data_IF_549472156348
#
_entry.id   IF_549472156348
#
_cell.length_a   1.000
_cell.length_b   1.000
_cell.length_c   1.000
_cell.angle_alpha   90.00
_cell.angle_beta   90.00
_cell.angle_gamma   90.00
#
_symmetry.space_group_name_H-M   'P 1'
#
loop_
_entity.id
_entity.type
_entity.pdbx_description
1 polymer ?
#
# COMPACT_ATOMS: atom_id res chain seq x y z
N UNK A 1 -20.64 14.21 -12.17
CA UNK A 1 -19.67 13.23 -12.50
C UNK A 1 -18.54 13.22 -11.43
N UNK A 2 -18.23 11.89 -11.13
CA UNK A 2 -16.98 11.39 -10.36
C UNK A 2 -15.97 11.80 -10.41
N UNK A 3 -15.48 12.85 -9.48
CA UNK A 3 -13.62 12.50 -9.75
C UNK A 3 -13.12 11.74 -9.24
N UNK A 4 -12.53 10.76 -10.44
CA UNK A 4 -12.05 9.95 -9.75
C UNK A 4 -10.31 10.17 -9.04
N UNK A 5 -10.04 10.94 -8.98
CA UNK A 5 -9.15 11.40 -8.12
C UNK A 5 -8.97 11.91 -6.83
N UNK A 6 -10.18 12.01 -6.23
CA UNK A 6 -10.84 12.19 -5.17
C UNK A 6 -10.83 10.50 -4.58
N UNK A 7 -11.02 9.53 -5.24
CA UNK A 7 -10.90 8.23 -4.63
C UNK A 7 -8.90 7.81 -4.63
N UNK A 8 -8.19 8.62 -4.59
CA UNK A 8 -6.72 8.07 -5.13
C UNK A 8 -5.97 8.19 -3.58
N UNK A 9 -5.27 7.55 -3.54
CA UNK A 9 -4.25 7.56 -2.46
C UNK A 9 -2.78 7.24 -3.09
N UNK A 10 -1.98 8.31 -2.55
CA UNK A 10 -0.39 7.98 -2.96
C UNK A 10 0.22 6.39 -2.21
N UNK A 11 1.01 5.62 -3.47
CA UNK A 11 1.42 4.32 -2.32
C UNK A 11 3.39 4.24 -2.80
N UNK A 12 3.40 4.82 -1.92
CA UNK A 12 5.29 4.54 -1.80
C UNK A 12 5.92 3.40 -1.45
N UNK A 13 6.22 2.25 -2.15
CA UNK A 13 6.96 1.42 -1.68
C UNK A 13 8.16 1.52 -1.62
N UNK A 14 9.48 1.08 -0.68
CA UNK A 14 10.67 1.56 -0.36
C UNK A 14 11.02 -0.17 0.13
N UNK A 15 12.45 -0.30 -0.21
CA UNK A 15 13.54 -0.92 0.22
C UNK A 15 14.32 -0.39 0.58
N UNK A 16 15.30 -1.26 2.11
CA UNK A 16 16.30 -0.51 2.37
C UNK A 16 16.93 0.02 1.51
N UNK A 17 17.19 -0.46 0.28
CA UNK A 17 18.30 -0.06 -0.88
C UNK A 17 17.69 0.91 -1.64
N UNK A 18 16.26 1.15 -1.93
CA UNK A 18 15.94 2.18 -2.91
C UNK A 18 14.21 2.44 -2.96
N UNK A 19 13.64 3.02 -3.32
CA UNK A 19 12.47 2.96 -3.74
C UNK A 19 12.28 2.18 -5.07
N UNK A 20 10.71 1.42 -4.26
CA UNK A 20 10.86 0.45 -5.60
C UNK A 20 9.65 1.30 -6.64
N UNK A 21 7.93 1.53 -5.40
CA UNK A 21 7.55 1.83 -6.64
C UNK A 21 6.93 3.13 -5.73
N UNK A 22 6.46 4.55 -6.53
CA UNK A 22 5.67 5.34 -6.27
C UNK A 22 4.86 5.60 -7.23
N UNK A 23 3.69 5.66 -6.88
CA UNK A 23 2.46 5.66 -7.54
C UNK A 23 1.12 5.97 -6.80
N UNK A 24 -0.29 6.24 -7.91
CA UNK A 24 -1.56 6.71 -7.40
C UNK A 24 -2.23 4.90 -7.58
N UNK A 25 -2.99 4.95 -6.19
CA UNK A 25 -4.14 3.59 -6.52
C UNK A 25 -5.24 4.20 -6.00
N UNK A 26 -6.19 3.03 -5.76
CA UNK A 26 -7.66 3.63 -5.50
C UNK A 26 -7.60 2.23 -4.33
N UNK A 27 -6.85 1.62 -4.25
CA UNK A 27 -7.13 0.71 -3.56
C UNK A 27 -5.42 -0.26 -3.45
N UNK A 28 -5.47 -0.30 -1.98
CA UNK A 28 -3.86 -1.20 -1.37
C UNK A 28 -4.59 -2.34 -0.42
N UNK A 29 -3.96 -3.64 -0.81
CA UNK A 29 -3.78 -4.48 0.34
C UNK A 29 -2.80 -5.16 0.63
N UNK A 30 -2.48 -5.08 2.01
CA UNK A 30 -1.09 -5.60 2.67
C UNK A 30 -1.20 -6.95 3.37
N UNK A 31 -0.44 -7.49 3.03
CA UNK A 31 -0.45 -8.55 4.51
C UNK A 31 -0.28 -8.59 6.02
N UNK A 32 -0.89 -8.00 6.98
CA UNK A 32 -0.70 -7.65 7.87
C UNK A 32 -0.19 -8.64 8.78
N UNK A 33 0.40 -8.53 10.08
CA UNK A 33 0.83 -9.48 10.66
C UNK A 33 -0.29 -10.27 12.20
N UNK A 34 -1.30 -9.70 11.75
CA UNK A 34 -2.51 -9.86 12.39
C UNK A 34 -3.48 -10.63 11.54
N UNK A 35 -3.78 -9.89 10.63
CA UNK A 35 -4.78 -10.35 9.14
C UNK A 35 -4.43 -9.23 8.34
N UNK A 36 -4.77 -10.26 6.76
CA UNK A 36 -4.48 -9.07 5.78
C UNK A 36 -5.78 -7.87 6.09
N UNK A 37 -5.82 -6.43 5.45
CA UNK A 37 -6.30 -5.61 5.29
C UNK A 37 -5.91 -4.97 4.53
N UNK A 38 -7.19 -3.65 4.13
CA UNK A 38 -7.58 -3.45 2.94
C UNK A 38 -7.71 -1.49 2.94
N UNK A 39 -6.41 -0.66 2.39
CA UNK A 39 -6.86 0.62 2.46
C UNK A 39 -7.31 1.30 1.19
N UNK A 40 -8.09 2.20 1.76
CA UNK A 40 -8.51 2.79 0.39
C UNK A 40 -8.99 4.60 0.91
N UNK A 41 -9.41 5.24 0.25
CA UNK A 41 -9.35 6.60 0.67
C UNK A 41 -9.61 6.87 2.06
N UNK A 42 -9.54 7.46 2.70
CA UNK A 42 -9.66 8.23 4.02
C UNK A 42 -9.86 7.42 4.71
N UNK A 43 -8.51 6.36 4.71
CA UNK A 43 -8.61 5.53 5.73
C UNK A 43 -7.53 6.15 7.29
N UNK A 44 -8.35 5.25 8.46
CA UNK A 44 -7.81 6.47 9.51
C UNK A 44 -5.84 5.61 9.82
N UNK A 45 -5.35 6.37 10.14
CA UNK A 45 -3.58 6.83 10.47
C UNK A 45 -3.59 5.31 11.35
N UNK A 46 -2.14 4.63 11.12
CA UNK A 46 -1.89 3.62 11.71
C UNK A 46 -0.37 3.43 11.12
N UNK A 47 -0.25 2.42 11.71
CA UNK A 47 1.27 1.96 11.92
C UNK A 47 0.91 0.20 11.68
N UNK A 48 1.81 -0.41 11.16
CA UNK A 48 1.39 -1.43 11.15
C UNK A 48 2.99 -2.17 10.90
N UNK A 49 2.98 -3.83 11.31
CA UNK A 49 4.19 -4.58 11.01
C UNK A 49 3.22 -5.28 9.91
N UNK A 50 4.17 -5.68 8.65
CA UNK A 50 3.91 -6.84 7.74
C UNK A 50 4.51 -7.92 7.65
N UNK A 51 3.38 -9.29 7.70
CA UNK A 51 3.73 -10.39 7.21
C UNK A 51 4.30 -10.97 5.78
N UNK A 52 4.89 -12.17 5.52
CA UNK A 52 5.28 -12.49 4.78
C UNK A 52 3.63 -13.05 3.74
N UNK A 53 3.89 -12.77 2.43
CA UNK A 53 2.44 -13.06 1.67
C UNK A 53 2.98 -12.05 0.90
N UNK A 54 1.62 -11.30 -0.09
CA UNK A 54 1.57 -10.50 -0.93
C UNK A 54 0.72 -9.09 -1.15
N UNK A 55 1.53 -8.14 -1.10
CA UNK A 55 0.48 -6.95 -0.98
C UNK A 55 -0.33 -6.16 -2.42
N UNK A 56 -1.19 -5.94 -2.88
CA UNK A 56 -2.04 -5.75 -3.92
C UNK A 56 -2.35 -4.83 -3.96
N UNK A 57 -2.42 -4.21 -5.65
CA UNK A 57 -2.54 -2.72 -5.38
C UNK A 57 -3.24 -2.68 -6.85
N UNK A 58 -3.88 -1.41 -7.38
CA UNK A 58 -4.42 -0.95 -8.53
C UNK A 58 -3.73 -0.04 -9.41
N UNK A 59 -3.26 -0.37 -10.11
CA UNK A 59 -2.49 0.65 -11.00
C UNK A 59 -3.28 0.77 -12.79
N UNK A 60 -3.35 1.86 -12.84
CA UNK A 60 -3.99 1.71 -14.05
C UNK A 60 -5.19 0.79 -15.17
N UNK A 61 -5.51 0.76 -13.75
CA UNK A 61 -6.84 0.07 -14.22
C UNK A 61 -6.62 -1.72 -13.96
N UNK A 62 -5.45 -1.87 -13.59
CA UNK A 62 -4.72 -3.69 -14.05
C UNK A 62 -4.66 -3.26 -11.82
N UNK A 63 -4.46 -4.57 -11.55
CA UNK A 63 -4.35 -4.96 -10.38
C UNK A 63 -2.96 -5.77 -10.46
N UNK A 64 -2.16 -5.47 -9.54
CA UNK A 64 -0.79 -5.72 -9.10
C UNK A 64 -0.28 -6.11 -8.20
N UNK A 65 0.29 -7.46 -8.08
CA UNK A 65 0.90 -8.16 -7.57
C UNK A 65 1.76 -8.81 -7.09
N UNK A 66 2.78 -8.02 -5.62
CA UNK A 66 3.66 -8.27 -5.09
C UNK A 66 4.39 -9.46 -4.05
N UNK A 67 4.98 -10.24 -3.92
CA UNK A 67 5.66 -10.90 -2.47
C UNK A 67 6.07 -9.67 -1.59
N UNK A 68 6.28 -10.09 -0.42
CA UNK A 68 6.88 -9.38 0.33
C UNK A 68 6.96 -10.00 1.74
N UNK A 69 8.11 -10.36 2.09
CA UNK A 69 8.88 -10.98 2.96
C UNK A 69 8.40 -10.56 4.40
N UNK A 70 8.86 -9.43 4.88
CA UNK A 70 8.50 -8.26 5.87
C UNK A 70 8.42 -7.32 5.98
N UNK A 71 7.99 -6.44 6.75
CA UNK A 71 7.94 -5.04 6.96
C UNK A 71 7.28 -4.67 7.65
N UNK A 72 6.67 -3.32 7.69
CA UNK A 72 6.01 -2.54 7.86
C UNK A 72 5.38 -1.26 7.32
N UNK A 73 4.44 -1.06 7.61
CA UNK A 73 3.40 0.30 6.99
C UNK A 73 3.36 1.30 7.85
N UNK A 74 3.00 2.70 6.74
CA UNK A 74 2.76 3.73 7.40
C UNK A 74 1.54 4.25 6.89
N UNK A 75 0.36 4.32 6.93
CA UNK A 75 -0.99 5.48 6.79
C UNK A 75 -1.08 6.92 7.48
N UNK A 76 -1.30 7.68 6.64
CA UNK A 76 -1.68 8.90 6.99
C UNK A 76 -1.81 9.95 5.94
N UNK A 77 -2.98 10.37 6.40
CA UNK A 77 -3.13 11.55 4.89
C UNK A 77 -3.66 10.94 3.50
N UNK A 78 -4.49 10.01 3.49
CA UNK A 78 -4.03 9.14 2.15
C UNK A 78 -2.81 8.85 1.26
N UNK A 79 -2.01 8.58 2.38
CA UNK A 79 -0.27 8.31 1.90
C UNK A 79 -0.01 6.93 2.46
N UNK A 80 0.21 5.84 1.97
CA UNK A 80 0.39 4.54 2.03
C UNK A 80 2.22 4.58 1.76
N UNK A 81 2.84 4.39 3.26
CA UNK A 81 4.17 3.97 2.57
C UNK A 81 5.08 3.23 3.58
N UNK A 82 5.21 2.17 2.46
CA UNK A 82 5.19 0.78 2.81
C UNK A 82 6.42 0.25 2.81
N UNK A 83 7.82 0.43 4.24
CA UNK A 83 9.20 -0.10 3.68
C UNK A 83 9.20 -1.68 3.94
N UNK A 84 9.80 -3.02 2.79
CA UNK A 84 9.51 -3.78 2.46
C UNK A 84 10.65 -4.42 2.18
N UNK A 85 10.79 -5.85 2.91
CA UNK A 85 12.22 -6.73 2.75
C UNK A 85 11.48 -7.55 1.78
N UNK A 86 11.94 -7.90 0.69
CA UNK A 86 11.69 -9.04 -1.23
C UNK A 86 12.26 -10.15 -0.39
#
# INVERSE_FOLDING_TARGET
>A
MTNMESEVITLDIISPEKVIISTKTSRVELPGTVSRFVVLKDHAPMISSLAEGERVYDAGGEEKRQPVSSGFVKIEDNHVMACVEL
#
